data_IF_624213116318
#
_entry.id   IF_624213116318
#
_cell.length_a   1.000
_cell.length_b   1.000
_cell.length_c   1.000
_cell.angle_alpha   90.00
_cell.angle_beta   90.00
_cell.angle_gamma   90.00
#
_symmetry.space_group_name_H-M   'P 1'
#
loop_
_entity.id
_entity.type
_entity.pdbx_description
1 polymer ?
#
# COMPACT_ATOMS: atom_id res chain seq x y z
N UNK A 1 -24.04 8.68 4.37
CA UNK A 1 -22.35 9.47 3.58
C UNK A 1 -22.01 9.44 2.17
N UNK A 2 -22.44 10.04 1.20
CA UNK A 2 -21.76 9.90 -0.19
C UNK A 2 -20.02 10.39 -0.33
N UNK A 3 -19.98 8.99 -0.49
CA UNK A 3 -18.41 8.60 -0.58
C UNK A 3 -18.06 9.58 -2.19
N UNK A 4 -16.87 10.20 -1.84
CA UNK A 4 -16.43 11.45 -3.84
C UNK A 4 -15.73 10.62 -3.99
N UNK A 5 -16.20 9.10 -5.02
CA UNK A 5 -15.51 8.53 -5.88
C UNK A 5 -14.18 9.08 -6.73
N UNK A 6 -14.51 10.43 -7.45
CA UNK A 6 -13.78 11.11 -8.24
C UNK A 6 -12.61 11.23 -7.79
N UNK A 7 -11.79 10.79 -6.66
CA UNK A 7 -10.41 11.26 -6.42
C UNK A 7 -10.03 9.54 -6.58
N UNK A 8 -10.44 8.64 -6.05
CA UNK A 8 -10.01 7.23 -6.32
C UNK A 8 -9.68 6.98 -7.71
N UNK A 9 -10.29 7.69 -8.81
CA UNK A 9 -10.22 7.31 -10.02
C UNK A 9 -8.84 7.78 -10.67
N UNK A 10 -8.51 9.06 -9.78
CA UNK A 10 -7.26 9.84 -10.48
C UNK A 10 -5.64 8.82 -10.25
N UNK A 11 -5.76 8.44 -8.94
CA UNK A 11 -4.80 7.62 -8.12
C UNK A 11 -4.66 6.59 -8.91
N UNK A 12 -5.54 6.25 -9.60
CA UNK A 12 -5.31 4.73 -10.04
C UNK A 12 -5.31 4.72 -11.58
N UNK A 13 -5.79 6.34 -12.18
CA UNK A 13 -5.11 6.36 -13.66
C UNK A 13 -3.86 6.91 -13.53
N UNK A 14 -3.30 7.40 -12.75
CA UNK A 14 -1.53 7.41 -12.49
C UNK A 14 -0.72 5.78 -12.77
N UNK A 15 -1.63 5.05 -11.61
CA UNK A 15 -1.03 3.92 -12.08
C UNK A 15 -1.14 3.19 -13.18
N UNK A 16 -2.28 3.13 -13.80
CA UNK A 16 -2.56 2.43 -15.12
C UNK A 16 -1.51 3.22 -16.25
N UNK A 17 -1.11 4.24 -16.14
CA UNK A 17 -0.83 5.74 -17.16
C UNK A 17 0.87 4.96 -17.50
N UNK A 18 1.40 4.83 -15.94
CA UNK A 18 3.03 4.48 -15.75
C UNK A 18 3.54 3.61 -16.31
N UNK A 19 2.71 2.79 -17.14
CA UNK A 19 2.95 1.38 -17.51
C UNK A 19 2.64 0.90 -19.18
N UNK A 20 2.27 1.57 -19.33
CA UNK A 20 2.00 1.95 -21.11
C UNK A 20 3.23 2.82 -21.96
N UNK A 21 4.26 2.08 -22.97
CA UNK A 21 4.84 2.55 -23.16
C UNK A 21 4.32 3.59 -24.64
N UNK A 22 3.81 4.52 -23.98
CA UNK A 22 3.39 5.44 -25.24
C UNK A 22 4.30 5.96 -25.98
N UNK A 23 4.90 5.67 -27.17
CA UNK A 23 5.84 6.27 -28.47
C UNK A 23 4.90 7.17 -29.65
N UNK A 24 5.20 8.55 -29.01
CA UNK A 24 4.17 9.25 -30.50
C UNK A 24 5.28 10.98 -30.64
N UNK A 25 4.45 11.40 -31.46
CA UNK A 25 5.84 12.87 -31.61
C UNK A 25 4.40 13.79 -32.12
N UNK A 26 5.20 14.89 -31.37
CA UNK A 26 4.24 16.52 -31.72
C UNK A 26 3.47 16.27 -30.59
N UNK A 27 3.52 18.07 -29.83
CA UNK A 27 3.28 17.69 -28.36
C UNK A 27 1.34 17.67 -28.98
N UNK A 28 0.97 18.89 -29.68
CA UNK A 28 -0.75 19.25 -29.56
C UNK A 28 -1.68 17.99 -30.04
N UNK A 29 -0.86 16.70 -30.52
CA UNK A 29 -1.27 15.20 -31.00
C UNK A 29 -1.41 14.53 -29.94
N UNK A 30 -0.55 14.69 -28.62
CA UNK A 30 -0.30 13.87 -27.35
C UNK A 30 -1.63 14.23 -27.29
N UNK A 31 -1.90 15.83 -26.78
CA UNK A 31 -2.74 15.99 -25.74
C UNK A 31 -4.21 15.49 -26.20
N UNK A 32 -4.37 15.99 -27.05
CA UNK A 32 -5.85 14.94 -27.80
C UNK A 32 -5.83 13.72 -28.02
N UNK A 33 -4.97 12.83 -28.26
CA UNK A 33 -4.75 11.47 -28.47
C UNK A 33 -5.25 11.19 -27.10
N UNK A 34 -4.31 11.47 -25.87
CA UNK A 34 -4.40 10.86 -24.66
C UNK A 34 -6.01 11.29 -23.87
N UNK A 35 -6.40 12.36 -24.56
CA UNK A 35 -7.86 13.03 -23.59
C UNK A 35 -8.74 12.00 -24.06
N UNK A 36 -8.87 11.42 -25.61
CA UNK A 36 -9.40 10.64 -26.14
C UNK A 36 -9.20 9.27 -25.53
N UNK A 37 -7.84 8.50 -24.87
CA UNK A 37 -7.68 7.74 -24.29
C UNK A 37 -8.35 7.52 -22.68
N UNK A 38 -8.05 8.73 -22.07
CA UNK A 38 -8.33 8.87 -20.86
C UNK A 38 -10.40 9.08 -20.81
N UNK A 39 -10.91 9.40 -21.72
CA UNK A 39 -12.45 9.24 -21.87
C UNK A 39 -12.81 8.00 -22.21
N UNK A 40 -12.36 7.49 -23.21
CA UNK A 40 -12.72 5.77 -23.49
C UNK A 40 -12.65 5.06 -22.19
N UNK A 41 -10.98 4.83 -21.18
CA UNK A 41 -10.72 4.52 -20.40
C UNK A 41 -12.04 4.64 -18.67
N UNK A 42 -12.49 6.02 -18.69
CA UNK A 42 -13.17 6.47 -17.92
C UNK A 42 -14.87 5.26 -18.01
N UNK A 43 -15.26 5.26 -19.18
CA UNK A 43 -16.49 4.59 -19.30
C UNK A 43 -16.40 3.07 -19.03
N UNK A 44 -14.92 2.64 -19.47
CA UNK A 44 -15.06 0.94 -18.85
C UNK A 44 -14.31 0.59 -17.80
N UNK A 45 -13.99 2.14 -17.16
CA UNK A 45 -13.27 1.68 -15.97
C UNK A 45 -14.61 1.56 -14.61
N UNK A 46 -14.66 0.52 -13.99
CA UNK A 46 -15.68 -0.21 -12.98
C UNK A 46 -14.81 0.04 -11.69
N UNK A 47 -14.81 0.49 -10.21
CA UNK A 47 -14.50 0.40 -9.20
C UNK A 47 -14.87 -0.48 -8.29
N UNK A 48 -14.67 -1.51 -7.65
CA UNK A 48 -15.15 -1.85 -6.36
C UNK A 48 -14.28 -1.30 -5.04
N UNK A 49 -14.63 -1.17 -4.11
CA UNK A 49 -13.99 -0.41 -2.86
C UNK A 49 -14.63 -1.31 -1.25
N UNK A 50 -14.21 -1.96 -0.96
CA UNK A 50 -14.53 -2.91 -0.12
C UNK A 50 -13.95 -1.82 2.00
N UNK A 51 -14.44 -1.50 2.70
CA UNK A 51 -14.04 -1.57 3.97
C UNK A 51 -12.98 -2.41 5.08
N UNK A 52 -11.90 -2.43 5.05
CA UNK A 52 -10.73 -3.12 5.71
C UNK A 52 -11.20 -2.68 7.38
N UNK A 53 -12.27 -3.45 7.34
CA UNK A 53 -13.10 -3.26 9.04
C UNK A 53 -12.63 -4.59 10.22
N UNK A 54 -11.34 -5.14 9.88
CA UNK A 54 -11.50 -6.54 10.41
C UNK A 54 -10.65 -5.94 11.93
N UNK A 55 -10.63 -7.04 12.89
CA UNK A 55 -10.32 -6.48 14.21
C UNK A 55 -8.69 -6.28 14.33
N UNK A 56 -7.83 -7.39 13.47
CA UNK A 56 -6.17 -7.04 13.33
C UNK A 56 -5.80 -5.65 13.01
N UNK A 57 -6.91 -5.33 11.55
CA UNK A 57 -6.07 -3.77 11.96
C UNK A 57 -6.80 -2.78 12.25
N UNK A 58 -7.79 -2.60 13.09
CA UNK A 58 -8.16 -2.10 13.90
C UNK A 58 -7.51 -1.86 15.34
N UNK A 59 -6.72 -3.20 15.47
CA UNK A 59 -5.99 -3.03 16.66
C UNK A 59 -4.75 -2.09 16.33
N UNK A 60 -4.09 -2.32 15.32
CA UNK A 60 -2.57 -1.50 14.17
C UNK A 60 -2.84 -0.26 14.18
N UNK A 61 -4.00 0.16 13.29
CA UNK A 61 -3.87 1.00 12.22
C UNK A 61 -5.70 1.81 12.90
N UNK A 62 -5.51 3.70 13.08
CA UNK A 62 -6.40 3.63 13.29
C UNK A 62 -7.52 4.94 12.26
N UNK A 63 -7.17 4.97 11.11
CA UNK A 63 -7.12 5.11 9.88
C UNK A 63 -8.50 3.68 9.24
N UNK A 64 -9.26 4.26 8.59
CA UNK A 64 -10.42 4.02 7.85
C UNK A 64 -9.37 3.65 6.29
N UNK A 65 -9.47 2.00 6.36
CA UNK A 65 -8.60 1.25 5.36
C UNK A 65 -9.74 0.86 4.57
N UNK A 66 -9.46 0.69 3.16
CA UNK A 66 -10.55 0.59 2.00
C UNK A 66 -9.55 -0.05 1.09
N UNK A 67 -10.04 -1.14 0.50
CA UNK A 67 -9.52 -2.32 -0.55
C UNK A 67 -9.96 -2.11 -1.77
N UNK A 68 -8.87 -1.32 -2.63
CA UNK A 68 -9.87 -0.88 -4.12
C UNK A 68 -9.41 -1.87 -5.27
N UNK A 69 -10.59 -2.50 -5.73
CA UNK A 69 -10.09 -3.12 -7.31
C UNK A 69 -10.63 -2.46 -8.49
N UNK A 70 -9.76 -1.97 -9.18
CA UNK A 70 -10.29 -1.45 -10.54
C UNK A 70 -10.17 -2.53 -11.40
N UNK A 71 -11.26 -2.98 -12.49
CA UNK A 71 -11.78 -3.44 -13.59
C UNK A 71 -11.97 -2.37 -14.65
N UNK A 72 -11.61 -3.46 -15.75
CA UNK A 72 -11.56 -2.69 -17.06
C UNK A 72 -12.33 -3.91 -17.79
N UNK A 73 -13.58 -2.77 -18.07
CA UNK A 73 -14.46 -3.97 -19.38
C UNK A 73 -14.13 -3.87 -20.50
N UNK A 74 -13.94 -5.16 -21.24
CA UNK A 74 -13.66 -5.58 -21.97
C UNK A 74 -14.82 -5.00 -23.17
N UNK A 75 -14.53 -4.92 -24.42
CA UNK A 75 -15.72 -4.71 -25.59
C UNK A 75 -16.72 -6.08 -25.68
N UNK A 76 -15.95 -7.18 -25.66
CA UNK A 76 -16.66 -8.71 -25.08
C UNK A 76 -17.91 -8.25 -23.84
N UNK A 77 -17.67 -7.77 -23.15
CA UNK A 77 -18.56 -7.48 -21.58
C UNK A 77 -17.74 -8.70 -20.80
N UNK A 78 -16.65 -9.22 -20.58
CA UNK A 78 -15.74 -9.26 -19.71
C UNK A 78 -15.14 -8.68 -18.86
N UNK A 79 -14.47 -8.66 -17.72
CA UNK A 79 -13.86 -7.54 -17.14
C UNK A 79 -12.71 -8.09 -16.37
N UNK A 80 -11.40 -7.61 -16.49
CA UNK A 80 -10.14 -7.68 -16.04
C UNK A 80 -9.94 -6.64 -14.96
N UNK A 81 -8.58 -7.09 -13.78
CA UNK A 81 -8.40 -6.51 -13.19
C UNK A 81 -7.16 -6.25 -12.59
N UNK A 82 -6.27 -5.57 -12.46
CA UNK A 82 -4.83 -5.10 -12.35
C UNK A 82 -4.37 -5.69 -10.81
N UNK A 83 -5.33 -5.92 -10.22
CA UNK A 83 -4.89 -6.35 -8.74
C UNK A 83 -5.98 -5.36 -7.68
N UNK A 84 -5.85 -5.33 -6.44
CA UNK A 84 -6.07 -4.83 -5.31
C UNK A 84 -5.40 -3.86 -4.56
N UNK A 85 -6.21 -2.93 -4.17
CA UNK A 85 -5.16 -1.73 -3.45
C UNK A 85 -5.50 -1.39 -2.10
N UNK A 86 -4.38 -1.18 -1.04
CA UNK A 86 -5.15 -0.50 0.34
C UNK A 86 -5.09 1.06 0.12
N UNK A 87 -6.04 1.73 -0.15
CA UNK A 87 -5.73 3.33 0.27
C UNK A 87 -6.25 3.68 1.37
N UNK A 88 -6.02 5.20 1.64
CA UNK A 88 -6.40 5.97 3.17
C UNK A 88 -6.61 6.73 2.70
N UNK A 89 -8.12 7.55 3.35
CA UNK A 89 -8.51 8.57 3.31
C UNK A 89 -7.69 9.87 3.88
N UNK A 90 -7.50 10.70 3.02
CA UNK A 90 -6.75 11.77 3.93
C UNK A 90 -6.98 13.28 3.65
N UNK A 91 -7.26 14.62 4.13
CA UNK A 91 -7.59 15.59 4.16
C UNK A 91 -7.81 15.88 2.43
N UNK A 92 -7.17 15.59 1.66
CA UNK A 92 -7.37 15.66 0.45
C UNK A 92 -7.94 14.98 -0.44
N UNK A 93 -8.00 13.90 0.34
CA UNK A 93 -8.64 12.69 -0.70
C UNK A 93 -8.32 10.90 -0.25
N UNK A 94 -7.84 10.25 -1.32
CA UNK A 94 -7.07 8.79 -0.87
C UNK A 94 -5.67 8.74 -1.38
N UNK A 95 -5.36 8.62 -0.18
CA UNK A 95 -3.42 7.97 -0.47
C UNK A 95 -3.46 6.30 -0.71
N UNK A 96 -2.85 6.07 -1.67
CA UNK A 96 -2.34 4.37 -1.81
C UNK A 96 -1.25 4.46 -0.39
N UNK A 97 -1.77 3.46 -0.07
CA UNK A 97 -0.75 3.05 1.65
C UNK A 97 0.40 2.24 0.74
N UNK A 98 1.40 2.74 0.23
CA UNK A 98 2.52 1.76 -0.35
C UNK A 98 3.13 1.22 1.00
N UNK A 99 4.19 0.02 0.48
CA UNK A 99 4.91 -0.79 1.39
C UNK A 99 6.29 0.86 0.84
N UNK A 100 7.03 0.94 1.90
CA UNK A 100 8.06 2.16 1.94
C UNK A 100 8.92 1.60 1.26
N UNK A 101 9.33 2.45 -0.29
CA UNK A 101 10.34 1.94 -1.47
C UNK A 101 11.65 2.67 -0.78
N UNK A 102 12.55 2.13 -0.42
CA UNK A 102 14.40 2.72 -0.91
C UNK A 102 14.25 3.93 0.37
N UNK A 103 14.64 3.04 1.29
CA UNK A 103 14.75 3.52 3.19
C UNK A 103 14.15 5.42 3.06
N UNK A 104 12.74 5.24 2.53
CA UNK A 104 12.01 6.93 2.64
C UNK A 104 11.25 5.98 3.82
N UNK A 105 10.71 7.06 5.08
CA UNK A 105 10.19 6.52 5.39
C UNK A 105 8.42 6.87 5.34
N UNK A 106 7.48 5.89 5.50
CA UNK A 106 6.12 6.24 4.72
C UNK A 106 5.55 7.24 6.24
N UNK A 107 5.32 8.46 5.94
CA UNK A 107 4.72 9.27 6.95
C UNK A 107 3.36 9.12 6.98
N UNK A 108 2.51 8.95 6.23
CA UNK A 108 0.98 8.37 5.57
C UNK A 108 0.98 7.25 7.02
N UNK A 109 1.33 6.02 6.48
CA UNK A 109 1.32 4.58 7.11
C UNK A 109 2.01 5.36 8.78
N UNK A 110 2.71 5.86 8.92
CA UNK A 110 2.62 6.10 10.78
C UNK A 110 2.15 7.40 11.01
N UNK A 111 1.39 7.85 10.55
CA UNK A 111 0.35 8.66 11.41
C UNK A 111 -1.19 8.09 11.16
N UNK A 112 -1.09 6.45 10.48
CA UNK A 112 -2.20 5.65 10.82
C UNK A 112 -2.18 4.47 11.66
N UNK A 113 -1.12 4.91 12.79
CA UNK A 113 -1.04 3.84 13.37
C UNK A 113 -2.02 4.33 14.75
N UNK A 114 -2.27 2.98 15.02
CA UNK A 114 -3.45 3.38 16.34
C UNK A 114 -2.52 4.31 17.83
N UNK A 115 -2.82 4.97 18.21
CA UNK A 115 -2.14 5.54 19.65
C UNK A 115 -2.33 4.49 20.49
N UNK A 116 -2.59 3.77 20.72
CA UNK A 116 -3.25 2.73 21.13
C UNK A 116 -1.78 0.94 21.39
N UNK A 117 -1.94 1.04 19.88
CA UNK A 117 -0.86 0.05 19.61
C UNK A 117 -0.05 0.29 20.31
N UNK A 118 1.05 -0.86 20.57
CA UNK A 118 2.86 -1.04 21.35
C UNK A 118 2.95 -2.13 20.86
N UNK A 119 4.26 -2.15 20.93
CA UNK A 119 5.30 -3.20 20.32
C UNK A 119 6.04 -3.48 21.46
N UNK A 120 5.37 -4.68 22.46
CA UNK A 120 6.44 -5.10 23.42
C UNK A 120 6.83 -6.45 23.33
N UNK A 121 6.08 -7.21 22.47
CA UNK A 121 6.20 -8.80 22.58
C UNK A 121 6.90 -9.18 21.12
N UNK A 122 6.96 -10.37 20.71
CA UNK A 122 7.15 -11.15 19.81
C UNK A 122 5.87 -11.05 19.05
N UNK A 123 4.75 -11.34 19.40
CA UNK A 123 3.57 -11.48 19.24
C UNK A 123 3.05 -10.55 18.71
N UNK A 124 3.13 -9.16 18.98
CA UNK A 124 3.04 -7.71 19.15
C UNK A 124 3.55 -7.68 17.78
N UNK A 125 5.18 -8.17 17.41
CA UNK A 125 5.27 -7.82 16.15
C UNK A 125 4.93 -8.27 15.07
N UNK A 126 4.58 -9.69 15.71
CA UNK A 126 4.07 -10.87 14.53
C UNK A 126 2.46 -10.11 14.02
N UNK A 127 1.67 -9.23 14.99
CA UNK A 127 0.66 -8.95 14.78
C UNK A 127 0.76 -7.64 13.64
N UNK A 128 1.72 -6.84 14.03
CA UNK A 128 2.51 -5.69 13.07
C UNK A 128 2.78 -5.83 11.48
N UNK A 129 3.75 -7.13 11.46
CA UNK A 129 3.98 -7.52 10.26
C UNK A 129 2.84 -8.23 9.72
N UNK A 130 2.16 -8.84 10.14
CA UNK A 130 0.41 -9.17 9.38
C UNK A 130 -0.37 -8.49 8.72
N UNK A 131 -0.28 -7.22 9.89
CA UNK A 131 -0.85 -6.26 9.49
C UNK A 131 -0.46 -5.00 8.10
N UNK A 132 1.09 -4.93 8.34
CA UNK A 132 1.41 -4.12 7.76
C UNK A 132 1.24 -4.58 5.92
N UNK A 133 2.04 -6.09 5.89
CA UNK A 133 1.61 -6.94 4.89
C UNK A 133 0.71 -6.97 3.77
N UNK A 134 -0.60 -7.04 4.71
CA UNK A 134 -2.20 -7.13 4.26
C UNK A 134 -2.04 -5.54 3.26
N UNK A 135 -1.92 -4.80 4.48
CA UNK A 135 -1.95 -3.15 3.57
C UNK A 135 -0.88 -2.69 2.49
N UNK A 136 -0.24 -3.72 2.49
CA UNK A 136 0.84 -2.84 1.84
C UNK A 136 1.14 -3.65 -0.02
N UNK A 137 0.47 -4.98 0.38
CA UNK A 137 0.31 -5.91 -0.51
C UNK A 137 1.83 -6.85 -0.58
N UNK A 138 2.74 -6.45 0.30
CA UNK A 138 3.53 -7.39 1.11
C UNK A 138 3.13 -9.37 0.97
N UNK A 139 3.11 -9.94 0.41
CA UNK A 139 2.40 -11.37 0.24
C UNK A 139 3.58 -11.51 2.08
N UNK A 140 2.70 -12.31 2.86
CA UNK A 140 3.13 -12.91 4.08
C UNK A 140 3.83 -14.54 3.62
N UNK A 141 5.55 -14.15 3.77
CA UNK A 141 5.94 -15.77 3.23
C UNK A 141 6.43 -16.80 4.39
N UNK A 142 6.66 -17.56 3.98
CA UNK A 142 7.38 -19.31 4.68
C UNK A 142 8.10 -18.64 5.65
N UNK A 143 9.13 -17.29 4.96
CA UNK A 143 10.23 -17.10 5.16
C UNK A 143 10.13 -15.65 6.68
N UNK A 144 8.49 -15.74 6.66
CA UNK A 144 8.50 -14.96 8.44
C UNK A 144 8.80 -15.04 9.11
N UNK A 145 9.66 -13.73 9.42
CA UNK A 145 10.34 -13.96 11.30
C UNK A 145 10.35 -12.50 11.65
N UNK A 146 9.83 -12.61 13.20
CA UNK A 146 10.03 -11.25 13.54
C UNK A 146 11.16 -11.22 14.93
N UNK A 147 12.26 -10.64 15.11
CA UNK A 147 13.66 -10.42 16.11
C UNK A 147 13.13 -9.22 16.20
N UNK A 148 13.48 -9.08 17.98
CA UNK A 148 13.94 -7.86 18.63
C UNK A 148 15.66 -7.37 18.16
N UNK A 149 15.58 -6.33 17.79
CA UNK A 149 16.74 -5.82 17.86
C UNK A 149 16.72 -4.60 19.25
N UNK A 150 18.12 -3.79 18.71
CA UNK A 150 18.36 -2.33 20.17
C UNK A 150 17.48 -1.35 19.78
N UNK A 151 16.71 -1.21 18.80
CA UNK A 151 16.31 -0.01 18.46
C UNK A 151 14.59 -0.27 18.52
N UNK A 152 14.09 -1.75 18.37
CA UNK A 152 13.29 -2.28 17.76
C UNK A 152 12.96 -3.54 17.52
N UNK A 153 12.42 -3.44 16.15
CA UNK A 153 11.81 -4.80 15.73
C UNK A 153 12.03 -5.04 14.44
N UNK A 154 12.83 -6.13 14.01
CA UNK A 154 13.08 -6.17 12.71
C UNK A 154 12.16 -7.44 11.99
N UNK A 155 11.59 -7.36 10.88
CA UNK A 155 9.91 -8.19 10.89
C UNK A 155 10.51 -8.51 9.19
N UNK A 156 11.14 -10.05 9.22
CA UNK A 156 11.64 -10.33 7.75
C UNK A 156 10.48 -10.76 7.18
N UNK A 157 9.83 -10.15 5.82
CA UNK A 157 8.64 -11.10 4.63
C UNK A 157 9.65 -11.49 3.81
N UNK A 158 10.67 -11.48 3.09
CA UNK A 158 11.39 -12.28 2.11
C UNK A 158 12.43 -11.97 2.07
N UNK A 159 13.46 -12.55 1.09
CA UNK A 159 15.10 -12.38 0.41
C UNK A 159 14.95 -11.77 -0.78
N UNK A 160 16.11 -11.01 -0.66
CA UNK A 160 16.57 -10.38 -1.89
C UNK A 160 18.29 -10.77 -1.81
N UNK A 161 18.37 -11.53 -3.15
CA UNK A 161 19.64 -12.02 -3.49
C UNK A 161 19.55 -13.56 -2.22
N UNK A 162 21.14 -13.22 -1.40
CA UNK A 162 21.23 -13.80 -0.27
C UNK A 162 20.88 -13.40 0.72
N UNK A 163 20.56 -12.01 0.65
CA UNK A 163 19.90 -11.06 2.71
C UNK A 163 18.08 -11.63 2.42
N UNK A 164 18.38 -11.41 3.64
CA UNK A 164 16.91 -11.13 4.10
C UNK A 164 16.47 -9.82 3.97
N UNK A 165 14.96 -9.60 3.70
CA UNK A 165 14.46 -7.96 3.27
C UNK A 165 12.71 -8.04 4.02
N UNK A 166 12.95 -6.68 4.36
CA UNK A 166 11.54 -6.28 5.46
C UNK A 166 11.70 -5.39 6.44
N UNK A 167 10.71 -5.00 7.21
CA UNK A 167 10.82 -4.06 7.56
C UNK A 167 11.77 -3.98 8.75
N UNK A 168 12.36 -2.53 9.06
CA UNK A 168 12.99 -2.37 10.39
C UNK A 168 11.93 -0.91 11.12
N UNK A 169 11.62 -2.05 11.72
CA UNK A 169 10.43 -0.98 12.89
C UNK A 169 11.47 -0.37 14.21
N UNK A 170 11.00 0.70 13.95
CA UNK A 170 11.91 1.85 15.74
C UNK A 170 10.74 1.83 16.87
N UNK A 171 11.01 1.68 17.68
CA UNK A 171 9.92 2.27 18.84
C UNK A 171 10.63 2.72 20.18
N UNK A 172 9.83 3.34 20.53
CA UNK A 172 10.12 3.99 22.18
C UNK A 172 9.93 3.20 23.47
N UNK A 173 11.29 3.16 24.57
CA UNK A 173 10.61 2.63 25.35
C UNK A 173 9.55 2.24 26.00
N UNK A 174 8.20 2.41 25.15
CA UNK A 174 7.25 2.12 25.35
C UNK A 174 6.39 1.59 24.65
N UNK A 175 6.95 1.16 23.45
CA UNK A 175 7.18 0.17 22.84
C UNK A 175 5.91 1.15 21.24
N UNK A 176 6.02 2.09 21.60
CA UNK A 176 5.32 2.73 20.18
C UNK A 176 6.01 2.88 18.77
N UNK A 177 5.51 2.91 17.60
CA UNK A 177 6.56 3.11 16.70
C UNK A 177 6.18 4.05 16.61
N UNK A 178 7.54 4.68 16.01
CA UNK A 178 8.16 5.83 16.03
C UNK A 178 8.47 6.32 14.43
N UNK A 179 9.34 5.21 14.09
CA UNK A 179 9.53 4.68 11.85
C UNK A 179 9.61 3.18 11.64
N UNK A 180 9.02 3.13 10.57
CA UNK A 180 9.29 2.05 10.12
C UNK A 180 9.93 2.47 8.28
N UNK A 181 10.61 1.76 8.27
CA UNK A 181 11.29 1.46 6.48
C UNK A 181 11.57 0.07 6.32
N UNK A 182 11.29 0.18 4.83
CA UNK A 182 11.35 -1.48 4.44
C UNK A 182 13.07 -1.19 4.08
N UNK A 183 13.83 -2.57 3.73
CA UNK A 183 14.91 -2.58 3.45
C UNK A 183 14.94 -4.07 2.84
N UNK A 184 15.88 -4.10 2.25
CA UNK A 184 16.39 -5.10 1.07
C UNK A 184 17.73 -5.98 1.69
N UNK A 185 18.12 -5.44 2.87
CA UNK A 185 19.04 -5.81 3.35
C UNK A 185 18.79 -5.65 5.32
N UNK A 186 18.36 -6.47 5.79
CA UNK A 186 18.28 -6.81 6.98
C UNK A 186 19.46 -7.51 7.33
N UNK A 187 20.18 -6.96 8.60
CA UNK A 187 21.14 -7.39 9.14
C UNK A 187 20.41 -9.50 9.67
N UNK A 188 22.23 -10.40 9.21
CA UNK A 188 21.90 -11.58 9.28
C UNK A 188 21.58 -11.85 10.78
N UNK A 189 20.46 -12.95 10.88
CA UNK A 189 19.43 -13.18 11.75
C UNK A 189 20.75 -13.73 12.64
#
# INVERSE_FOLDING_TARGET
MKMNYRNIVFVLLSIVISHAPLSYGGEDKKAEVAQYHLDSLRTRLDIEVEVLGNFAYKKVFSCNLYQVKPWVKNTDGSKESSGSYVVVETGDGFAPLVSPKNDKINAQLIGCFNDDFVVNSEEDAVILQHALGSVTGDDVTTQDKVMKSADGWQLTTGTFFDNFSGYQVKTDSAGKVQAIAYTLELPAI
#
